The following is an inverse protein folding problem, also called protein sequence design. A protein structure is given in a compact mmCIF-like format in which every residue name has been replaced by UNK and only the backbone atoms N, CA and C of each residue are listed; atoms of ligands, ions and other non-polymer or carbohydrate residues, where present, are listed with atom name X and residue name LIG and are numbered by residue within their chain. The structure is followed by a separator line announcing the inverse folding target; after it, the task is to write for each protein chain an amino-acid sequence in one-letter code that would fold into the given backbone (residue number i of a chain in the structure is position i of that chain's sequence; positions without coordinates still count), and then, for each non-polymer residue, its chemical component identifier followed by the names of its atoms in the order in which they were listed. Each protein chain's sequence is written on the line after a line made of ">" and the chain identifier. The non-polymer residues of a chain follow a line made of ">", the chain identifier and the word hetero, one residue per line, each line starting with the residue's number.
data_IF_568483079472
#
_entry.id   IF_568483079472
#
_cell.length_a   1.000
_cell.length_b   1.000
_cell.length_c   1.000
_cell.angle_alpha   90.00
_cell.angle_beta   90.00
_cell.angle_gamma   90.00
#
_symmetry.space_group_name_H-M   'P 1'
#
loop_
_entity.id
_entity.type
_entity.pdbx_description
1 polymer ?
#
# COMPACT_ATOMS: atom_id res chain seq x y z
N UNK A 1 33.87 65.92 59.40
CA UNK A 1 32.34 65.62 59.14
C UNK A 1 31.91 65.12 57.88
N UNK A 2 32.85 64.75 56.82
CA UNK A 2 32.64 64.15 55.70
C UNK A 2 32.91 62.58 55.36
N UNK A 3 32.79 62.08 56.24
CA UNK A 3 32.91 60.58 56.29
C UNK A 3 31.65 59.26 56.53
N UNK A 4 30.85 60.05 57.58
CA UNK A 4 29.31 59.24 58.43
C UNK A 4 28.42 59.32 57.24
N UNK A 5 28.15 60.09 56.19
CA UNK A 5 26.92 59.94 55.97
C UNK A 5 27.02 59.79 53.84
N UNK A 6 27.38 59.33 53.73
CA UNK A 6 27.95 58.34 52.37
C UNK A 6 27.23 56.85 52.47
N UNK A 7 27.39 56.43 53.60
CA UNK A 7 26.29 55.31 54.00
C UNK A 7 24.95 55.10 54.68
N UNK A 8 24.23 55.68 53.67
CA UNK A 8 22.71 56.01 54.11
C UNK A 8 22.32 55.88 52.61
N UNK A 9 23.17 56.41 51.64
CA UNK A 9 22.94 56.18 49.81
C UNK A 9 22.75 55.51 50.10
N UNK A 10 23.13 54.05 50.24
CA UNK A 10 22.97 52.68 49.34
C UNK A 10 21.94 51.87 49.41
N UNK A 11 20.65 52.02 50.20
CA UNK A 11 19.66 51.18 50.49
C UNK A 11 18.30 51.99 49.73
N UNK A 12 18.51 52.44 49.13
CA UNK A 12 16.84 53.01 47.88
C UNK A 12 17.28 53.11 46.68
N UNK A 13 18.08 51.70 46.14
CA UNK A 13 17.48 50.79 45.51
C UNK A 13 16.27 49.50 44.78
N UNK A 14 15.18 50.14 44.57
CA UNK A 14 13.93 49.64 43.98
C UNK A 14 14.40 49.14 42.92
N UNK A 15 15.03 47.92 42.94
CA UNK A 15 15.04 47.39 41.56
C UNK A 15 13.79 47.85 40.58
N UNK A 16 14.59 47.89 39.53
CA UNK A 16 13.39 47.19 38.31
C UNK A 16 13.24 46.05 38.49
N UNK A 17 12.02 45.85 38.70
CA UNK A 17 11.14 44.67 38.96
C UNK A 17 11.11 44.57 37.45
N UNK A 18 11.93 44.40 36.54
CA UNK A 18 11.81 43.63 35.61
C UNK A 18 10.53 42.78 35.69
N UNK A 19 9.05 43.22 35.67
CA UNK A 19 7.79 42.07 35.59
C UNK A 19 8.48 41.08 34.77
N UNK A 20 8.27 40.23 35.46
CA UNK A 20 8.88 38.90 34.84
C UNK A 20 7.02 38.73 34.02
N UNK A 21 7.87 38.90 32.86
CA UNK A 21 6.86 38.26 31.75
C UNK A 21 6.61 37.08 32.04
N UNK A 22 5.93 36.49 32.09
CA UNK A 22 5.14 35.01 32.66
C UNK A 22 5.89 34.05 31.15
N UNK A 23 7.13 33.77 31.11
CA UNK A 23 7.29 33.05 30.18
C UNK A 23 7.04 32.01 29.90
N UNK A 24 6.16 31.69 29.66
CA UNK A 24 4.65 30.84 29.15
C UNK A 24 5.54 29.72 28.50
N UNK A 25 5.54 28.70 29.35
CA UNK A 25 6.24 27.56 29.10
C UNK A 25 5.37 27.64 27.53
N UNK A 26 6.14 26.15 26.72
CA UNK A 26 5.19 26.06 25.36
C UNK A 26 4.53 24.71 25.52
N UNK A 27 3.86 24.52 26.37
CA UNK A 27 2.28 24.17 26.99
C UNK A 27 1.28 24.86 26.66
N UNK A 28 1.48 26.28 26.24
CA UNK A 28 0.17 27.03 26.06
C UNK A 28 -0.88 27.37 24.70
N UNK A 29 -0.09 26.62 24.38
CA UNK A 29 -0.61 26.31 22.70
C UNK A 29 -0.99 24.72 22.28
N UNK A 30 -1.96 24.56 22.48
CA UNK A 30 -1.93 22.51 22.48
C UNK A 30 -1.83 22.63 21.02
N UNK A 31 -1.48 21.11 20.59
CA UNK A 31 -1.87 21.38 18.61
C UNK A 31 -3.10 21.21 18.49
N UNK A 32 -3.80 21.34 17.48
CA UNK A 32 -5.07 20.99 17.08
C UNK A 32 -5.22 19.45 16.26
N UNK A 33 -6.05 19.34 15.91
CA UNK A 33 -6.22 17.97 15.26
C UNK A 33 -6.38 18.34 14.08
N UNK A 34 -6.03 17.59 13.23
CA UNK A 34 -6.17 17.57 11.24
C UNK A 34 -6.68 16.04 11.05
N UNK A 35 -8.21 15.93 10.26
CA UNK A 35 -8.15 15.45 9.36
C UNK A 35 -8.83 15.22 8.05
N UNK A 36 -8.85 14.62 7.31
CA UNK A 36 -9.59 13.69 5.96
C UNK A 36 -10.62 13.58 5.19
N UNK A 37 -11.94 13.85 4.90
CA UNK A 37 -12.56 13.81 4.49
C UNK A 37 -13.18 13.24 3.47
N UNK A 38 -12.83 12.33 2.62
CA UNK A 38 -13.94 11.04 2.97
C UNK A 38 -12.92 10.60 3.29
N UNK A 39 -11.14 10.58 2.92
CA UNK A 39 -10.46 9.77 3.43
C UNK A 39 -9.19 10.71 3.27
N UNK A 40 -7.89 9.77 3.98
CA UNK A 40 -6.69 10.19 3.52
C UNK A 40 -6.05 9.38 2.43
N UNK A 41 -6.78 8.48 1.93
CA UNK A 41 -6.28 7.65 0.24
C UNK A 41 -7.39 7.78 -0.54
N UNK A 42 -7.54 8.46 -1.63
CA UNK A 42 -8.27 8.81 -2.79
C UNK A 42 -8.11 8.42 -3.98
N UNK A 43 -8.95 8.73 -4.95
CA UNK A 43 -8.95 8.53 -6.41
C UNK A 43 -8.53 9.76 -6.57
N UNK A 44 -7.79 10.25 -7.77
CA UNK A 44 -7.92 11.81 -8.61
C UNK A 44 -9.21 12.00 -8.78
N UNK A 45 -9.03 13.47 -8.65
CA UNK A 45 -10.66 13.80 -9.26
C UNK A 45 -11.73 14.17 -8.16
N UNK A 46 -11.20 13.38 -6.54
CA UNK A 46 -12.84 13.66 -5.82
C UNK A 46 -12.29 15.08 -4.97
N UNK A 47 -13.08 15.46 -4.82
CA UNK A 47 -13.06 16.32 -3.77
C UNK A 47 -12.49 15.73 -2.18
N UNK A 48 -11.48 16.21 -1.51
CA UNK A 48 -11.00 16.38 -0.12
C UNK A 48 -11.00 17.84 0.77
N UNK A 49 -11.73 17.51 1.84
CA UNK A 49 -12.20 18.31 2.91
C UNK A 49 -10.90 18.14 4.06
N UNK A 50 -10.36 18.91 3.96
CA UNK A 50 -9.00 18.29 5.57
C UNK A 50 -9.59 19.72 6.46
N UNK A 51 -10.24 19.20 7.40
CA UNK A 51 -10.79 19.55 8.94
C UNK A 51 -10.22 19.85 9.56
N UNK A 52 -9.38 20.67 10.19
CA UNK A 52 -8.59 21.38 11.50
C UNK A 52 -9.33 21.63 12.21
N UNK A 53 -9.20 20.75 13.62
CA UNK A 53 -9.99 21.57 14.91
C UNK A 53 -9.08 21.86 15.68
N UNK A 54 -8.91 23.34 16.31
CA UNK A 54 -8.74 23.72 17.54
C UNK A 54 -9.57 23.45 18.88
N UNK A 55 -8.31 23.79 19.71
CA UNK A 55 -9.07 23.32 21.20
C UNK A 55 -10.68 23.96 21.83
N UNK A 56 -10.46 25.72 21.15
CA UNK A 56 -11.37 26.67 21.44
C UNK A 56 -11.70 27.58 20.29
N UNK A 57 -13.10 28.36 19.89
CA UNK A 57 -13.40 29.26 18.90
C UNK A 57 -12.67 30.59 18.41
N UNK A 58 -12.64 30.94 17.47
CA UNK A 58 -12.36 32.10 16.74
C UNK A 58 -10.91 32.31 16.46
N UNK A 59 -10.12 31.31 15.73
CA UNK A 59 -8.73 31.30 15.20
C UNK A 59 -9.40 31.82 13.67
N UNK A 60 -7.60 31.94 13.39
CA UNK A 60 -6.95 31.89 12.67
C UNK A 60 -6.13 30.73 11.70
N UNK A 61 -6.75 29.94 11.16
CA UNK A 61 -5.96 28.44 11.20
C UNK A 61 -5.35 28.27 9.86
N UNK A 62 -4.00 28.12 9.37
CA UNK A 62 -3.31 27.57 8.48
C UNK A 62 -2.67 26.37 8.61
N UNK A 63 -3.50 25.92 7.16
CA UNK A 63 -2.81 24.63 6.74
C UNK A 63 -1.20 24.78 5.58
N UNK A 64 -0.57 23.96 6.32
CA UNK A 64 0.88 23.30 5.36
C UNK A 64 1.46 22.55 4.82
N UNK A 65 1.92 22.49 3.94
CA UNK A 65 2.04 21.33 2.89
C UNK A 65 3.50 21.13 3.40
N UNK A 66 4.04 19.61 3.70
CA UNK A 66 5.15 19.84 3.90
C UNK A 66 6.16 19.47 2.65
N UNK A 67 7.17 20.52 2.29
CA UNK A 67 8.26 20.53 1.24
C UNK A 67 7.46 21.17 -0.27
N UNK A 68 6.61 21.91 -0.12
CA UNK A 68 6.02 22.81 -0.84
C UNK A 68 6.49 24.34 -0.45
N UNK A 69 6.97 25.36 -1.07
CA UNK A 69 7.44 26.61 -1.15
C UNK A 69 5.90 27.34 -1.39
N UNK A 70 5.11 26.87 -1.83
CA UNK A 70 3.65 27.52 -2.16
C UNK A 70 2.90 28.39 -0.78
N UNK A 71 2.13 29.38 -0.73
CA UNK A 71 1.72 29.89 0.39
C UNK A 71 0.53 29.08 1.18
N UNK A 72 0.78 28.58 2.40
CA UNK A 72 -0.17 27.91 3.03
C UNK A 72 -1.49 28.49 2.80
N UNK A 73 -2.64 27.53 3.03
CA UNK A 73 -4.04 27.90 3.54
C UNK A 73 -4.29 28.57 3.99
N UNK A 74 -4.98 30.17 4.40
CA UNK A 74 -5.44 30.31 5.90
C UNK A 74 -6.91 30.34 5.56
N UNK A 75 -7.60 30.34 6.36
CA UNK A 75 -8.90 30.29 6.91
C UNK A 75 -9.25 31.22 8.19
N UNK A 76 -9.70 32.74 8.37
CA UNK A 76 -10.33 33.22 9.75
C UNK A 76 -11.70 32.37 9.64
N UNK A 77 -11.89 31.91 10.91
CA UNK A 77 -13.43 31.26 11.37
C UNK A 77 -13.27 31.64 13.13
N UNK A 78 -14.49 31.72 13.10
CA UNK A 78 -15.35 32.34 14.41
C UNK A 78 -15.49 30.90 15.38
N UNK A 79 -15.24 29.68 14.47
CA UNK A 79 -15.71 28.35 15.36
C UNK A 79 -14.21 27.72 15.62
N UNK A 80 -14.16 26.55 16.31
CA UNK A 80 -13.08 25.50 16.62
C UNK A 80 -12.90 25.38 15.40
N UNK A 81 -13.80 24.37 14.33
CA UNK A 81 -13.17 23.86 13.23
C UNK A 81 -13.07 25.14 12.14
N UNK A 82 -12.04 24.51 11.15
CA UNK A 82 -11.49 24.92 10.01
C UNK A 82 -11.79 23.85 8.90
N UNK A 83 -12.23 24.62 7.76
CA UNK A 83 -12.22 23.36 6.84
C UNK A 83 -11.87 24.10 5.47
N UNK A 84 -10.64 23.17 5.39
CA UNK A 84 -9.41 23.37 3.63
C UNK A 84 -10.07 22.63 2.45
N UNK A 85 -10.25 23.34 1.59
CA UNK A 85 -11.07 22.17 0.22
C UNK A 85 -10.15 21.89 -0.27
N UNK A 86 -10.17 20.61 -1.11
CA UNK A 86 -8.97 20.44 -1.81
C UNK A 86 -9.70 19.63 -3.22
N UNK A 87 -10.23 20.66 -3.94
CA UNK A 87 -11.37 20.35 -5.41
C UNK A 87 -10.40 19.89 -6.65
N UNK A 88 -11.14 18.60 -6.96
CA UNK A 88 -10.50 17.55 -8.01
C UNK A 88 -9.36 16.92 -7.93
N UNK A 89 -9.13 16.78 -6.85
CA UNK A 89 -7.46 16.51 -5.99
C UNK A 89 -7.19 15.63 -7.29
N UNK A 90 -5.46 15.91 -7.62
CA UNK A 90 -4.34 15.51 -8.18
C UNK A 90 -3.26 14.75 -7.50
N UNK A 91 -2.27 13.66 -7.89
CA UNK A 91 -1.47 13.18 -7.58
C UNK A 91 -0.60 13.93 -7.31
N UNK A 92 0.05 15.14 -7.71
CA UNK A 92 0.51 16.67 -7.21
C UNK A 92 0.24 17.23 -5.63
N UNK A 93 -0.95 17.08 -5.22
CA UNK A 93 -1.45 17.71 -4.04
C UNK A 93 -1.55 16.52 -2.90
N UNK A 94 -0.96 15.34 -3.51
CA UNK A 94 -0.40 14.52 -2.37
C UNK A 94 0.24 14.95 -1.50
N UNK A 95 0.47 14.58 -0.44
CA UNK A 95 1.93 14.98 0.43
C UNK A 95 1.33 14.31 2.16
N UNK A 96 2.13 15.27 2.53
CA UNK A 96 2.16 15.57 4.39
C UNK A 96 1.38 16.98 4.54
N UNK A 97 0.45 17.16 5.23
CA UNK A 97 -0.05 18.13 6.11
C UNK A 97 0.05 18.50 7.38
N UNK A 98 -0.13 19.75 7.39
CA UNK A 98 0.15 20.06 9.07
C UNK A 98 -1.20 21.10 9.58
N UNK A 99 -1.61 21.23 10.39
CA UNK A 99 -2.62 22.55 10.41
C UNK A 99 -2.03 23.19 12.02
N UNK A 100 -2.02 24.45 11.60
CA UNK A 100 -1.95 25.60 13.03
C UNK A 100 -2.90 26.14 13.04
N UNK A 101 -2.88 26.91 14.16
CA UNK A 101 -3.91 28.15 14.52
C UNK A 101 -3.35 29.12 14.84
N UNK A 102 -3.77 30.43 14.90
CA UNK A 102 -3.57 31.78 15.92
C UNK A 102 -4.22 32.34 16.17
N UNK A 103 -4.07 33.15 17.28
CA UNK A 103 -5.32 33.75 18.33
C UNK A 103 -5.30 35.13 17.71
N UNK A 104 -6.51 36.24 17.48
CA UNK A 104 -6.08 37.37 16.86
C UNK A 104 -5.13 38.47 17.98
N UNK A 105 -5.16 37.92 19.19
CA UNK A 105 -4.57 39.04 20.19
C UNK A 105 -3.16 38.24 20.60
N UNK A 106 -2.99 37.06 19.66
CA UNK A 106 -1.57 36.83 19.62
C UNK A 106 -0.41 37.81 19.06
N UNK A 107 0.78 37.81 19.12
CA UNK A 107 2.05 38.59 18.29
C UNK A 107 1.76 38.27 16.62
N UNK A 108 1.85 39.18 16.01
CA UNK A 108 2.06 38.63 14.48
C UNK A 108 2.89 37.72 14.16
N UNK A 109 2.64 36.61 13.56
CA UNK A 109 3.70 35.10 13.36
C UNK A 109 3.60 34.55 14.13
N UNK A 110 3.23 34.25 15.68
CA UNK A 110 2.84 33.18 16.43
C UNK A 110 2.12 32.33 16.27
N UNK A 111 2.42 31.64 15.97
CA UNK A 111 1.19 30.02 15.39
C UNK A 111 1.25 28.82 16.74
N UNK A 112 0.64 28.06 17.13
CA UNK A 112 0.25 27.22 17.84
C UNK A 112 1.34 25.97 17.30
N UNK A 113 1.36 24.95 18.03
CA UNK A 113 2.33 23.79 17.87
C UNK A 113 1.27 22.89 16.73
N UNK A 114 2.19 22.40 15.27
CA UNK A 114 1.38 22.01 14.84
C UNK A 114 0.62 20.48 15.49
N UNK A 115 -0.48 20.13 14.36
CA UNK A 115 -0.89 19.02 14.50
C UNK A 115 -0.20 17.62 14.50
N UNK A 116 -0.33 16.33 14.64
CA UNK A 116 0.66 15.42 13.91
C UNK A 116 -0.15 15.85 12.22
N UNK A 117 1.19 15.48 11.69
CA UNK A 117 0.71 14.99 10.27
C UNK A 117 -0.20 14.19 9.42
N UNK A 118 -1.05 14.85 8.75
CA UNK A 118 -2.17 14.10 7.84
C UNK A 118 -1.24 13.62 6.60
N UNK A 119 -1.09 12.67 5.97
CA UNK A 119 -0.44 11.88 4.87
C UNK A 119 -1.70 11.99 4.00
N UNK A 120 -1.70 12.78 3.17
CA UNK A 120 -2.84 12.69 1.44
C UNK A 120 -2.19 11.70 0.80
N UNK A 121 -2.44 9.98 0.02
CA UNK A 121 -2.06 9.62 -0.75
C UNK A 121 -3.62 10.01 -2.12
N UNK A 122 -2.86 10.03 -3.03
CA UNK A 122 -4.26 10.36 -4.10
C UNK A 122 -3.50 9.73 -5.08
N UNK A 123 -4.08 8.67 -5.45
CA UNK A 123 -3.90 7.11 -6.29
C UNK A 123 -5.26 6.49 -6.43
N UNK A 124 -4.78 6.29 -7.80
CA UNK A 124 -6.20 4.88 -8.41
C UNK A 124 -6.18 4.07 -7.90
N UNK A 125 -4.82 3.53 -7.59
CA UNK A 125 -4.35 2.18 -7.38
C UNK A 125 -3.46 1.67 -6.00
N UNK A 126 -3.80 0.70 -4.97
CA UNK A 126 -2.84 0.19 -4.11
C UNK A 126 -2.07 -0.34 -4.32
N UNK A 127 -0.73 -0.36 -3.60
CA UNK A 127 0.59 -1.24 -4.33
C UNK A 127 -0.08 -2.73 -3.71
N UNK A 128 0.41 -3.55 -5.17
CA UNK A 128 0.18 -5.44 -4.90
C UNK A 128 0.75 -5.95 -3.15
N UNK A 129 -0.20 -6.34 -2.87
CA UNK A 129 0.03 -7.02 -1.69
C UNK A 129 0.54 -8.52 -1.77
N UNK A 130 1.68 -9.16 -0.85
CA UNK A 130 2.03 -10.28 -0.71
C UNK A 130 1.52 -11.25 -0.10
N UNK A 131 0.85 -12.70 -0.30
CA UNK A 131 0.12 -13.53 0.38
C UNK A 131 1.31 -14.83 0.98
N UNK A 132 1.41 -15.18 1.46
CA UNK A 132 2.03 -16.21 2.37
C UNK A 132 1.49 -16.95 3.32
N UNK A 133 2.11 -18.50 3.39
CA UNK A 133 1.34 -19.62 4.53
C UNK A 133 2.49 -19.51 5.84
N UNK A 134 2.02 -19.42 6.37
CA UNK A 134 2.75 -20.00 7.65
C UNK A 134 2.28 -21.32 8.91
N UNK A 135 3.16 -22.27 8.98
CA UNK A 135 4.54 -22.08 8.75
C UNK A 135 5.17 -22.22 7.15
N UNK A 136 4.35 -23.06 5.99
CA UNK A 136 4.77 -22.66 4.63
C UNK A 136 3.49 -23.17 4.56
N UNK A 137 3.59 -23.48 2.53
CA UNK A 137 2.55 -23.70 1.69
C UNK A 137 2.29 -25.38 1.62
N UNK A 138 3.50 -26.06 1.85
CA UNK A 138 2.98 -27.34 2.15
C UNK A 138 2.53 -28.33 3.44
N UNK A 139 1.30 -28.57 3.70
CA UNK A 139 0.69 -29.30 4.90
C UNK A 139 0.59 -30.22 5.58
N UNK A 140 0.89 -30.54 6.91
CA UNK A 140 0.57 -32.37 7.39
C UNK A 140 -1.38 -32.27 6.97
N UNK A 141 -1.65 -33.20 6.52
CA UNK A 141 -3.43 -33.62 6.60
C UNK A 141 -3.89 -33.12 8.32
N UNK A 142 -5.07 -32.72 8.19
CA UNK A 142 -5.15 -31.48 9.66
C UNK A 142 -4.88 -30.69 10.36
N UNK A 143 -3.31 -30.45 9.66
CA UNK A 143 -2.76 -29.17 10.08
C UNK A 143 -3.49 -28.12 10.08
N UNK A 144 -3.58 -27.19 11.00
CA UNK A 144 -3.93 -25.49 10.62
C UNK A 144 -2.62 -24.78 9.92
N UNK A 145 -3.23 -23.67 9.33
CA UNK A 145 -2.12 -23.03 8.54
C UNK A 145 -2.75 -21.26 8.68
N UNK A 146 -1.86 -20.86 8.93
CA UNK A 146 -2.54 -18.96 8.55
C UNK A 146 -1.77 -18.98 7.28
N UNK A 147 -2.83 -18.00 7.19
CA UNK A 147 -2.25 -17.16 5.74
C UNK A 147 -2.23 -15.42 5.62
N UNK A 148 -0.82 -15.25 5.51
CA UNK A 148 -0.56 -13.53 6.09
C UNK A 148 -0.67 -12.84 4.57
N UNK A 149 -1.78 -11.98 4.58
CA UNK A 149 -1.80 -10.97 3.85
C UNK A 149 -1.12 -9.67 4.06
N UNK A 150 -0.27 -9.27 3.13
CA UNK A 150 0.68 -8.12 3.27
C UNK A 150 1.04 -7.18 2.36
N UNK A 151 0.35 -5.87 2.76
CA UNK A 151 0.37 -4.85 2.03
C UNK A 151 2.04 -3.98 2.49
N UNK A 152 1.74 -3.13 1.84
CA UNK A 152 2.33 -1.50 2.59
C UNK A 152 2.21 -0.46 3.53
N UNK A 153 0.71 -0.66 3.52
CA UNK A 153 0.04 0.69 4.07
C UNK A 153 -0.65 0.08 5.18
N UNK A 154 -0.57 1.03 6.49
CA UNK A 154 -1.70 0.55 7.48
C UNK A 154 -3.02 0.89 7.83
N UNK A 155 -3.87 0.66 8.74
CA UNK A 155 -5.08 0.72 9.08
C UNK A 155 -6.17 0.53 7.70
N UNK A 156 -5.57 -1.05 7.32
CA UNK A 156 -6.78 -1.32 5.78
C UNK A 156 -7.23 -2.61 6.10
N UNK A 157 -8.25 -2.52 5.20
CA UNK A 157 -9.30 -3.88 4.94
C UNK A 157 -8.51 -5.29 4.12
N UNK A 158 -8.23 -5.97 4.69
CA UNK A 158 -7.79 -7.35 3.72
C UNK A 158 -8.57 -8.47 3.86
N UNK A 159 -8.83 -8.78 2.27
CA UNK A 159 -9.73 -9.68 2.32
C UNK A 159 -9.26 -10.91 1.38
N UNK A 160 -9.24 -12.32 1.51
CA UNK A 160 -8.71 -13.31 1.57
C UNK A 160 -9.99 -14.05 0.33
N UNK A 161 -9.33 -14.57 -0.55
CA UNK A 161 -10.13 -15.22 -1.41
C UNK A 161 -9.41 -16.82 -1.79
N UNK A 162 -10.71 -17.31 -2.40
CA UNK A 162 -9.87 -18.83 -2.50
C UNK A 162 -10.66 -19.54 -3.75
N UNK A 163 -9.86 -19.67 -5.01
CA UNK A 163 -10.29 -20.20 -6.57
C UNK A 163 -11.15 -21.24 -6.51
N UNK A 164 -12.46 -20.68 -7.16
CA UNK A 164 -13.83 -21.47 -7.29
C UNK A 164 -14.84 -20.78 -6.23
N UNK A 165 -14.39 -20.36 -5.74
CA UNK A 165 -15.27 -19.10 -4.07
C UNK A 165 -15.43 -17.92 -5.02
N UNK A 166 -17.35 -17.63 -4.98
CA UNK A 166 -17.30 -16.08 -5.99
C UNK A 166 -17.51 -15.25 -4.79
N UNK A 167 -17.12 -15.72 -3.39
CA UNK A 167 -17.67 -14.81 -2.28
C UNK A 167 -16.15 -14.79 -1.82
N UNK A 168 -15.76 -13.68 -0.76
CA UNK A 168 -14.73 -13.57 0.13
C UNK A 168 -15.14 -14.58 0.51
N UNK A 169 -13.65 -15.32 0.88
CA UNK A 169 -13.28 -16.46 2.70
C UNK A 169 -13.36 -16.06 3.49
N UNK A 170 -12.42 -14.63 3.81
CA UNK A 170 -12.70 -13.55 5.07
C UNK A 170 -12.11 -12.43 4.70
N UNK A 171 -12.92 -11.64 5.72
CA UNK A 171 -12.37 -9.61 5.92
C UNK A 171 -11.82 -10.17 7.28
N UNK A 172 -10.40 -8.68 7.31
CA UNK A 172 -10.10 -8.58 8.30
C UNK A 172 -9.93 -7.16 8.17
N UNK A 173 -10.04 -5.95 8.82
CA UNK A 173 -9.31 -4.88 9.39
C UNK A 173 -7.98 -4.89 10.09
N UNK A 174 -7.02 -4.51 9.41
CA UNK A 174 -5.54 -4.16 10.75
C UNK A 174 -5.12 -3.23 11.13
N UNK A 175 -4.83 -1.93 11.88
CA UNK A 175 -3.88 -1.72 11.67
C UNK A 175 -2.30 -1.69 11.59
N UNK A 176 -1.87 -2.70 11.40
CA UNK A 176 -0.70 -3.21 11.07
C UNK A 176 -1.10 -3.58 9.04
N UNK A 177 0.37 -3.52 8.75
CA UNK A 177 0.34 -3.27 6.99
C UNK A 177 0.19 -5.05 6.97
N UNK A 178 -0.44 -5.93 7.52
CA UNK A 178 -0.50 -7.48 7.27
C UNK A 178 -1.81 -7.48 7.76
N UNK A 179 -2.45 -8.80 7.75
CA UNK A 179 -3.82 -9.15 8.22
C UNK A 179 -3.43 -10.72 8.03
N UNK A 180 -3.69 -11.85 9.45
CA UNK A 180 -3.46 -13.28 8.85
C UNK A 180 -4.95 -13.93 8.78
N UNK A 181 -4.80 -14.25 8.62
CA UNK A 181 -5.84 -15.27 8.01
C UNK A 181 -6.18 -16.99 8.64
N UNK A 182 -6.42 -17.52 9.51
CA UNK A 182 -6.31 -18.78 9.90
C UNK A 182 -6.79 -19.62 8.95
N UNK A 183 -7.16 -20.86 8.78
CA UNK A 183 -7.36 -21.82 7.85
C UNK A 183 -7.61 -23.07 8.33
N UNK A 184 -8.28 -23.81 8.89
CA UNK A 184 -8.99 -24.78 9.81
C UNK A 184 -8.36 -26.03 8.46
N UNK A 185 -7.40 -26.89 9.19
CA UNK A 185 -6.68 -28.41 8.41
C UNK A 185 -7.54 -28.74 7.77
N UNK A 186 -8.83 -29.28 7.91
CA UNK A 186 -9.69 -30.46 6.91
C UNK A 186 -9.63 -29.18 5.44
N UNK A 187 -9.93 -27.45 5.69
CA UNK A 187 -10.42 -27.32 4.18
C UNK A 187 -8.65 -25.97 3.23
N UNK A 188 -7.96 -26.24 4.31
CA UNK A 188 -6.70 -25.68 3.79
C UNK A 188 -6.23 -25.81 2.33
N UNK A 189 -6.07 -27.13 1.81
CA UNK A 189 -5.37 -26.81 0.55
C UNK A 189 -6.33 -26.40 -0.65
N UNK A 190 -5.62 -25.71 -1.46
CA UNK A 190 -6.38 -24.86 -2.77
C UNK A 190 -5.68 -23.71 -2.96
N UNK A 191 -6.02 -22.64 -3.97
CA UNK A 191 -5.55 -21.54 -4.56
C UNK A 191 -5.69 -20.28 -3.71
N UNK A 192 -5.14 -19.71 -2.97
CA UNK A 192 -5.70 -18.51 -2.56
C UNK A 192 -4.86 -17.24 -3.02
N UNK A 193 -5.50 -16.29 -2.82
CA UNK A 193 -4.85 -14.80 -3.39
C UNK A 193 -5.64 -13.67 -2.59
N UNK A 194 -5.29 -12.35 -2.10
CA UNK A 194 -5.60 -11.22 -1.13
C UNK A 194 -5.80 -10.16 -1.86
N UNK A 195 -6.23 -9.19 -1.50
CA UNK A 195 -6.28 -8.07 -1.64
C UNK A 195 -6.68 -7.19 -0.71
N UNK A 196 -6.20 -5.96 -0.72
CA UNK A 196 -6.57 -4.71 0.82
C UNK A 196 -7.49 -3.49 -0.01
N UNK A 197 -7.80 -2.89 0.92
CA UNK A 197 -9.08 -1.36 0.42
C UNK A 197 -8.32 -0.71 1.50
N UNK A 198 -8.85 0.73 1.33
CA UNK A 198 -9.33 1.54 2.52
C UNK A 198 -10.64 1.21 3.31
N UNK A 199 -11.05 0.95 4.72
CA UNK A 199 -11.90 0.87 5.58
C UNK A 199 -13.11 1.92 4.79
N UNK A 200 -12.83 3.14 4.94
CA UNK A 200 -13.90 4.21 4.78
C UNK A 200 -13.85 4.49 3.56
N UNK A 201 -12.96 3.80 1.93
CA UNK A 201 -13.33 4.41 1.05
C UNK A 201 -13.05 2.94 -0.06
N UNK A 202 -14.22 2.45 -0.16
CA UNK A 202 -13.52 0.79 -0.40
C UNK A 202 -13.72 0.74 -1.90
N UNK A 203 -13.49 1.97 -2.90
CA UNK A 203 -13.55 2.66 -4.12
C UNK A 203 -11.75 2.28 -4.22
N UNK A 204 -11.16 2.77 -3.41
CA UNK A 204 -9.33 2.48 -3.74
C UNK A 204 -8.82 0.88 -3.52
N UNK A 205 -8.83 0.38 -4.37
CA UNK A 205 -8.00 -1.01 -4.15
C UNK A 205 -7.14 -1.51 -4.88
N UNK A 206 -6.63 -2.19 -3.89
CA UNK A 206 -4.84 -2.68 -4.64
C UNK A 206 -5.18 -3.78 -5.45
N UNK A 207 -4.67 -4.43 -6.36
CA UNK A 207 -3.98 -5.70 -7.30
C UNK A 207 -4.32 -6.54 -6.00
N UNK A 208 -4.92 -8.27 -6.56
CA UNK A 208 -4.74 -9.44 -6.01
C UNK A 208 -2.87 -9.55 -6.29
N UNK A 209 -3.45 -10.31 -4.82
CA UNK A 209 -1.71 -10.72 -4.80
C UNK A 209 -1.51 -11.92 -5.97
N UNK A 210 0.09 -11.91 -6.05
CA UNK A 210 0.24 -13.53 -6.92
C UNK A 210 -0.76 -14.96 -5.69
N UNK A 211 -1.06 -16.27 -6.92
CA UNK A 211 -1.43 -17.03 -6.19
C UNK A 211 -0.95 -17.47 -5.31
N UNK A 212 -1.40 -18.31 -3.94
CA UNK A 212 -0.75 -18.88 -3.50
C UNK A 212 -1.25 -20.15 -3.31
N UNK A 213 -0.50 -21.82 -3.47
CA UNK A 213 -0.81 -22.87 -3.34
C UNK A 213 -0.90 -22.98 -2.25
N UNK A 214 -2.11 -23.95 -1.72
CA UNK A 214 -1.92 -24.73 -0.44
C UNK A 214 -1.80 -26.05 -0.94
N UNK A 215 -0.98 -27.50 -0.22
CA UNK A 215 -1.20 -28.60 -0.49
C UNK A 215 -0.76 -29.27 0.31
N UNK A 216 -1.21 -30.80 0.07
CA UNK A 216 -0.55 -31.58 1.07
C UNK A 216 0.80 -32.58 1.25
N UNK A 217 1.57 -33.11 2.63
CA UNK A 217 2.58 -33.30 2.53
C UNK A 217 2.31 -34.60 1.75
N UNK A 218 2.92 -34.92 0.91
CA UNK A 218 3.24 -36.06 0.12
C UNK A 218 2.36 -35.91 -1.31
N UNK A 219 1.60 -35.14 -1.75
CA UNK A 219 0.99 -34.50 -3.10
C UNK A 219 2.54 -34.13 -4.04
N UNK A 220 3.41 -34.71 -4.10
CA UNK A 220 4.38 -34.42 -5.55
C UNK A 220 3.67 -34.82 -6.63
N UNK A 221 4.10 -34.24 -7.80
CA UNK A 221 3.99 -34.77 -8.90
C UNK A 221 3.99 -36.18 -9.18
N UNK A 222 2.84 -37.03 -9.38
CA UNK A 222 2.82 -38.61 -9.12
C UNK A 222 4.13 -39.00 -9.63
N UNK A 223 5.31 -39.63 -9.28
CA UNK A 223 6.70 -40.24 -9.90
C UNK A 223 6.15 -41.41 -10.30
N UNK A 224 6.04 -41.45 -11.87
CA UNK A 224 5.88 -42.59 -12.93
C UNK A 224 6.24 -43.91 -12.69
N UNK A 225 5.19 -44.74 -12.27
CA UNK A 225 5.48 -45.96 -11.78
C UNK A 225 6.88 -46.25 -11.89
N UNK A 226 7.45 -46.37 -10.70
CA UNK A 226 8.88 -46.35 -10.59
C UNK A 226 8.85 -47.89 -11.50
N UNK A 227 9.97 -48.59 -12.33
CA UNK A 227 9.84 -50.00 -12.92
C UNK A 227 10.21 -51.15 -11.68
N UNK A 228 9.61 -52.10 -11.66
CA UNK A 228 9.54 -53.23 -10.61
C UNK A 228 10.68 -53.59 -11.37
N UNK A 229 11.62 -54.85 -10.75
CA UNK A 229 12.50 -55.39 -10.94
C UNK A 229 11.89 -56.59 -11.32
N UNK A 230 12.07 -56.63 -12.93
CA UNK A 230 11.49 -58.26 -13.41
C UNK A 230 12.47 -58.97 -13.17
N UNK A 231 11.99 -60.48 -12.82
CA UNK A 231 12.59 -61.40 -12.28
C UNK A 231 13.24 -62.23 -14.08
N UNK A 232 14.66 -62.06 -13.63
CA UNK A 232 15.45 -62.40 -14.60
C UNK A 232 14.97 -64.10 -15.48
N UNK A 233 14.67 -64.16 -16.61
CA UNK A 233 14.52 -65.12 -17.13
C UNK A 233 15.85 -65.79 -17.95
N UNK A 234 16.09 -66.86 -17.59
CA UNK A 234 17.23 -67.20 -18.45
C UNK A 234 17.51 -67.29 -19.88
N UNK A 235 18.72 -66.58 -19.90
CA UNK A 235 18.94 -66.55 -21.83
C UNK A 235 19.33 -68.04 -22.81
N UNK A 236 18.42 -67.52 -23.80
CA UNK A 236 18.53 -68.77 -24.26
C UNK A 236 19.78 -69.24 -24.91
N UNK A 237 20.20 -70.34 -25.36
CA UNK A 237 21.74 -70.65 -25.91
C UNK A 237 22.18 -69.95 -27.70
N UNK A 238 22.82 -69.83 -27.86
CA UNK A 238 23.58 -69.03 -29.17
C UNK A 238 23.35 -69.64 -30.26
N UNK A 239 22.86 -69.02 -31.40
CA UNK A 239 23.15 -70.03 -32.74
C UNK A 239 24.49 -70.14 -33.44
N UNK A 240 25.28 -70.98 -34.24
CA UNK A 240 26.36 -71.34 -34.60
C UNK A 240 26.94 -70.49 -36.02
N UNK A 241 28.19 -69.57 -35.90
CA UNK A 241 28.49 -68.87 -36.59
C UNK A 241 29.15 -69.08 -37.90
N UNK A 242 28.82 -68.89 -38.87
CA UNK A 242 29.67 -68.84 -40.22
C UNK A 242 30.08 -67.53 -40.41
N UNK A 243 31.67 -68.22 -41.14
CA UNK A 243 32.27 -66.84 -41.53
C UNK A 243 32.64 -66.51 -42.92
N UNK A 244 32.39 -64.91 -42.97
CA UNK A 244 33.24 -64.46 -44.17
C UNK A 244 32.88 -63.82 -45.07
N UNK A 245 32.25 -62.91 -45.10
CA UNK A 245 33.01 -62.33 -46.68
C UNK A 245 32.54 -60.36 -46.56
N UNK A 246 33.70 -59.82 -46.51
CA UNK A 246 33.98 -58.63 -47.03
C UNK A 246 32.97 -57.78 -47.76
N UNK A 247 33.04 -55.87 -47.07
CA UNK A 247 32.89 -55.10 -47.68
C UNK A 247 33.22 -54.73 -48.91
N UNK A 248 32.64 -53.85 -49.47
CA UNK A 248 32.86 -52.43 -49.40
C UNK A 248 31.62 -51.56 -50.23
N UNK A 249 32.26 -49.93 -49.57
CA UNK A 249 31.94 -49.17 -49.77
C UNK A 249 30.88 -48.16 -50.58
N UNK A 250 31.23 -46.76 -50.49
CA UNK A 250 29.98 -45.77 -50.46
C UNK A 250 29.47 -44.87 -51.49
N UNK A 251 28.06 -44.76 -51.25
CA UNK A 251 27.54 -43.66 -52.64
C UNK A 251 26.18 -43.81 -52.34
N UNK A 252 25.33 -43.08 -51.76
CA UNK A 252 24.94 -41.19 -52.35
C UNK A 252 24.25 -40.92 -51.63
N UNK A 253 24.31 -39.66 -51.24
CA UNK A 253 23.70 -38.15 -50.99
C UNK A 253 22.24 -38.24 -51.90
N UNK A 254 21.45 -38.32 -51.13
CA UNK A 254 19.82 -37.81 -51.90
C UNK A 254 18.84 -36.49 -50.80
N UNK A 255 19.11 -35.13 -50.97
CA UNK A 255 18.73 -34.78 -49.98
C UNK A 255 17.42 -34.63 -49.90
N UNK A 256 16.49 -34.60 -48.89
CA UNK A 256 14.95 -34.37 -48.71
C UNK A 256 14.51 -33.02 -48.90
N UNK A 257 13.99 -32.63 -49.48
CA UNK A 257 13.16 -31.49 -49.67
C UNK A 257 12.52 -31.19 -48.58
N UNK A 258 12.75 -29.41 -48.14
CA UNK A 258 11.61 -29.13 -47.28
C UNK A 258 9.73 -28.87 -47.24
N UNK A 259 9.49 -29.37 -46.44
CA UNK A 259 7.94 -29.17 -46.22
C UNK A 259 7.45 -27.96 -45.92
N UNK A 260 6.04 -27.28 -46.25
CA UNK A 260 6.03 -25.77 -46.25
C UNK A 260 5.72 -25.42 -44.80
N UNK A 261 5.78 -24.16 -44.62
CA UNK A 261 5.56 -23.65 -43.09
C UNK A 261 3.95 -23.17 -42.83
N UNK A 262 2.98 -23.27 -42.24
CA UNK A 262 1.81 -23.12 -42.12
C UNK A 262 1.81 -21.76 -41.31
N UNK A 263 0.82 -21.01 -42.38
CA UNK A 263 1.05 -19.36 -41.77
C UNK A 263 -0.15 -19.11 -40.64
N UNK A 264 0.52 -18.13 -39.81
CA UNK A 264 -0.47 -17.63 -38.70
C UNK A 264 -1.55 -16.96 -39.29
N UNK A 265 -2.99 -16.84 -38.98
CA UNK A 265 -3.70 -15.64 -39.05
C UNK A 265 -3.58 -14.28 -38.15
N UNK A 266 -3.73 -13.34 -39.43
CA UNK A 266 -3.58 -11.92 -38.65
C UNK A 266 -4.55 -11.40 -37.99
N UNK A 267 -4.51 -10.96 -36.72
CA UNK A 267 -5.02 -10.04 -35.86
C UNK A 267 -6.39 -9.02 -36.69
N UNK A 268 -7.86 -9.05 -36.98
CA UNK A 268 -8.55 -8.40 -37.43
C UNK A 268 -8.13 -6.70 -36.63
N UNK A 269 -8.47 -5.56 -37.24
CA UNK A 269 -7.80 -4.12 -36.46
C UNK A 269 -9.26 -3.78 -36.67
N UNK A 270 -9.80 -3.53 -35.61
CA UNK A 270 -11.12 -2.85 -35.00
C UNK A 270 -10.98 -1.27 -35.13
N UNK A 271 -11.18 -0.66 -36.31
CA UNK A 271 -11.41 0.70 -36.31
C UNK A 271 -12.17 1.68 -35.02
N UNK A 272 -11.46 2.75 -34.77
CA UNK A 272 -12.42 3.34 -33.69
C UNK A 272 -14.06 4.05 -34.66
N UNK A 273 -14.96 4.25 -33.51
CA UNK A 273 -16.40 5.14 -33.85
C UNK A 273 -15.90 6.32 -33.89
N UNK A 274 -16.69 7.49 -35.08
CA UNK A 274 -16.79 8.86 -35.82
C UNK A 274 -17.40 9.50 -34.32
N UNK A 275 -16.32 11.14 -33.67
CA UNK A 275 -16.88 11.58 -32.63
C UNK A 275 -18.51 12.25 -33.47
N UNK A 276 -19.62 12.32 -32.55
CA UNK A 276 -20.78 13.24 -32.91
C UNK A 276 -20.74 14.59 -33.07
N UNK A 277 -21.69 15.15 -33.88
CA UNK A 277 -21.75 16.81 -34.26
C UNK A 277 -21.63 17.50 -32.97
N UNK A 278 -20.96 18.85 -33.57
CA UNK A 278 -21.33 19.84 -32.30
C UNK A 278 -22.46 20.73 -32.80
N UNK A 279 -23.55 20.85 -31.65
CA UNK A 279 -24.60 21.13 -31.77
C UNK A 279 -24.57 23.29 -31.27
N UNK A 280 -24.75 23.97 -32.60
CA UNK A 280 -24.28 25.71 -32.31
C UNK A 280 -25.77 26.22 -31.44
N UNK A 281 -25.01 26.84 -30.47
CA UNK A 281 -25.44 27.68 -29.50
C UNK A 281 -26.94 28.10 -29.15
N UNK A 282 -27.42 28.20 -27.99
CA UNK A 282 -27.94 29.15 -27.63
C UNK A 282 -27.45 29.73 -26.16
#
# INVERSE_FOLDING_TARGET
>A
MALVLILQLLTLWPLCHTDITPSVPPALYPKPWLGAQPATVVTPGVNVTLRCRAPQPAWRFGLFKLGEIGPPLFRDVSSELAEFFLEEVTPAQGGSYHCCYRRPDWRPGVWSQPSDPLELLVTEQLPRPSLVALPGPVVAPGANVSLRCAGRLRNMSFVLYREGVAAPLQYRDSAQPWADFPLLGARAPGTYSCYYHTPSAPYVLSQRSEALVISWEGEGPAAGPSPQPQERRPPAPPPPSDPGVQAPGPSSLRPRSPGPRSLLPQTQESRPPAPPPSDPGI
#
